data_IF_389765053098
#
_entry.id   IF_389765053098
#
_cell.length_a   1.000
_cell.length_b   1.000
_cell.length_c   1.000
_cell.angle_alpha   90.00
_cell.angle_beta   90.00
_cell.angle_gamma   90.00
#
_symmetry.space_group_name_H-M   'P 1'
#
loop_
_entity.id
_entity.type
_entity.pdbx_description
1 polymer ?
#
# COMPACT_ATOMS: atom_id res chain seq x y z
N UNK A 1 -18.75 -25.79 -5.29
CA UNK A 1 -19.83 -24.50 -5.95
C UNK A 1 -20.58 -23.93 -4.28
N UNK A 2 -20.06 -23.61 -2.97
CA UNK A 2 -20.63 -22.83 -2.62
C UNK A 2 -19.83 -21.78 -2.51
N UNK A 3 -18.14 -21.68 -2.32
CA UNK A 3 -17.06 -20.79 -2.50
C UNK A 3 -17.39 -19.70 -3.81
N UNK A 4 -17.95 -20.05 -4.79
CA UNK A 4 -18.22 -19.11 -5.84
C UNK A 4 -19.49 -17.79 -5.27
N UNK A 5 -19.71 -17.81 -4.10
CA UNK A 5 -21.08 -16.75 -3.64
C UNK A 5 -20.67 -16.33 -2.40
N UNK A 6 -18.72 -16.66 -2.13
CA UNK A 6 -18.70 -15.48 -0.81
C UNK A 6 -17.65 -14.76 -1.05
N UNK A 7 -17.82 -13.40 -0.63
CA UNK A 7 -16.32 -12.66 -1.24
C UNK A 7 -15.33 -13.29 -0.17
N UNK A 8 -14.46 -13.48 -1.08
CA UNK A 8 -12.98 -14.18 -0.43
C UNK A 8 -11.87 -13.21 -0.49
N UNK A 9 -11.99 -11.65 -0.50
CA UNK A 9 -11.13 -10.83 -0.32
C UNK A 9 -11.76 -10.04 -0.62
N UNK A 10 -11.90 -8.61 0.58
CA UNK A 10 -12.34 -7.35 0.24
C UNK A 10 -10.61 -6.74 0.62
N UNK A 11 -10.50 -5.60 -0.51
CA UNK A 11 -8.87 -5.22 -0.58
C UNK A 11 -9.02 -3.56 -0.60
N UNK A 12 -8.88 -2.36 0.61
CA UNK A 12 -8.79 -1.32 0.33
C UNK A 12 -7.05 -0.75 0.29
N UNK A 13 -6.86 -0.02 -1.06
CA UNK A 13 -5.30 0.77 -0.86
C UNK A 13 -5.29 2.56 -0.80
N UNK A 14 -4.62 2.77 -0.60
CA UNK A 14 -4.08 4.18 -0.55
C UNK A 14 -2.44 4.11 -0.89
N UNK A 15 -2.15 4.89 -2.19
CA UNK A 15 -1.49 5.20 -2.66
C UNK A 15 -0.11 6.50 -1.55
N UNK A 16 0.63 6.20 -0.85
CA UNK A 16 1.47 7.53 -0.30
C UNK A 16 1.93 8.24 -1.19
N UNK A 17 1.11 9.18 -1.95
CA UNK A 17 2.17 10.01 -2.59
C UNK A 17 2.81 11.24 -1.65
N UNK A 18 3.46 12.06 -1.88
CA UNK A 18 3.93 13.10 -1.68
C UNK A 18 3.11 13.90 -0.60
N UNK A 19 1.83 14.21 -1.19
CA UNK A 19 0.85 15.34 -0.64
C UNK A 19 -0.22 14.21 0.53
N UNK A 20 -0.52 13.73 0.46
CA UNK A 20 -1.34 12.26 1.21
C UNK A 20 0.39 12.35 2.11
N UNK A 21 1.66 11.82 2.20
CA UNK A 21 2.47 11.86 3.34
C UNK A 21 2.36 13.29 4.26
N UNK A 22 2.55 14.20 3.47
CA UNK A 22 2.74 15.91 4.19
C UNK A 22 1.58 16.12 5.15
N UNK A 23 0.21 15.47 4.21
CA UNK A 23 -0.90 15.61 4.85
C UNK A 23 -1.59 14.80 6.19
N UNK A 24 -0.78 13.25 6.18
CA UNK A 24 -0.71 12.48 6.91
C UNK A 24 0.24 12.91 8.11
N UNK A 25 1.50 13.58 8.24
CA UNK A 25 2.30 14.09 8.90
C UNK A 25 1.50 15.43 9.76
N UNK A 26 0.65 15.75 9.08
CA UNK A 26 0.12 17.46 9.50
C UNK A 26 -0.92 16.93 10.39
N UNK A 27 -1.32 15.81 10.00
CA UNK A 27 -2.45 15.51 11.15
C UNK A 27 -1.95 14.80 12.15
N UNK A 28 -0.70 13.55 12.37
CA UNK A 28 -0.29 13.19 13.04
C UNK A 28 0.28 14.09 14.23
N UNK A 29 1.09 14.86 13.71
CA UNK A 29 1.55 16.24 14.12
C UNK A 29 0.62 16.91 15.21
N UNK A 30 -0.52 16.90 14.54
CA UNK A 30 -1.52 17.76 15.51
C UNK A 30 -2.48 16.57 16.49
N UNK A 31 -2.12 15.81 16.63
CA UNK A 31 -2.36 14.46 17.68
C UNK A 31 -1.79 14.09 18.83
N UNK A 32 -0.42 14.17 18.23
CA UNK A 32 0.58 13.58 19.01
C UNK A 32 1.40 15.19 19.93
N UNK A 33 1.56 16.79 19.36
CA UNK A 33 1.76 17.38 19.40
C UNK A 33 3.14 17.09 19.53
N UNK A 34 3.74 16.89 18.31
CA UNK A 34 5.01 16.75 17.86
C UNK A 34 5.73 17.91 17.56
N UNK A 35 7.29 18.11 18.44
CA UNK A 35 7.96 18.78 18.85
C UNK A 35 9.17 19.12 16.90
N UNK A 36 8.80 20.92 16.92
CA UNK A 36 9.42 21.20 15.60
C UNK A 36 10.86 20.31 14.48
N UNK A 37 11.41 19.85 15.24
CA UNK A 37 12.64 18.80 15.31
C UNK A 37 11.83 17.66 14.45
N UNK A 38 11.21 16.92 15.37
CA UNK A 38 10.27 15.37 15.27
C UNK A 38 10.04 15.71 13.96
N UNK A 39 8.74 17.12 13.70
CA UNK A 39 8.55 16.77 12.14
C UNK A 39 9.41 17.44 11.03
N UNK A 40 10.52 17.97 11.31
CA UNK A 40 11.38 18.25 10.38
C UNK A 40 12.15 16.53 9.97
N UNK A 41 12.38 15.56 11.07
CA UNK A 41 13.41 14.37 10.53
C UNK A 41 12.11 13.43 10.43
N UNK A 42 10.54 13.71 10.44
CA UNK A 42 9.64 12.47 9.52
C UNK A 42 9.93 12.97 8.40
N UNK A 43 9.64 14.46 7.89
CA UNK A 43 8.95 14.66 6.78
C UNK A 43 10.77 14.17 5.96
N UNK A 44 12.15 14.16 5.94
CA UNK A 44 12.58 14.07 5.64
C UNK A 44 13.19 12.64 5.13
N UNK A 45 12.28 12.07 6.30
CA UNK A 45 12.10 10.51 6.26
C UNK A 45 11.26 9.55 5.11
N UNK A 46 10.59 10.87 5.32
CA UNK A 46 9.47 10.41 4.20
C UNK A 46 9.47 10.79 2.52
N UNK A 47 10.48 11.85 2.40
CA UNK A 47 10.63 12.27 1.11
C UNK A 47 12.25 11.33 0.69
N UNK A 48 12.74 10.85 1.72
CA UNK A 48 13.60 9.51 1.33
C UNK A 48 12.96 8.31 1.16
N UNK A 49 11.94 8.22 1.60
CA UNK A 49 11.63 6.82 1.61
C UNK A 49 10.64 7.01 0.05
N UNK A 50 10.24 7.99 -0.56
CA UNK A 50 9.08 8.58 -1.52
C UNK A 50 10.54 8.58 -2.79
N UNK A 51 11.81 8.71 -2.34
CA UNK A 51 12.71 8.52 -3.71
C UNK A 51 13.70 7.00 -3.84
N UNK A 52 12.97 6.25 -3.17
CA UNK A 52 13.36 5.05 -3.22
C UNK A 52 12.16 4.24 -3.68
N UNK A 53 11.17 4.34 -2.97
CA UNK A 53 10.12 3.44 -3.17
C UNK A 53 8.69 4.17 -4.00
N UNK A 54 7.82 3.25 -4.31
CA UNK A 54 6.65 3.46 -4.16
C UNK A 54 5.73 2.47 -2.74
N UNK A 55 5.41 3.80 -1.73
CA UNK A 55 4.25 2.89 -0.88
C UNK A 55 3.60 2.79 -0.67
N UNK A 56 2.32 2.13 -0.22
CA UNK A 56 0.89 2.04 -0.47
C UNK A 56 0.62 1.88 1.07
N UNK A 57 -0.37 2.18 1.36
CA UNK A 57 -1.37 1.47 2.54
C UNK A 57 -2.12 0.28 2.34
N UNK A 58 -2.14 -0.90 1.78
CA UNK A 58 -3.24 -1.91 2.04
C UNK A 58 -3.80 -2.16 3.12
N UNK A 59 -5.20 -2.47 3.09
CA UNK A 59 -5.93 -2.62 4.29
C UNK A 59 -7.28 -4.09 3.95
N UNK A 60 -7.15 -5.12 4.34
CA UNK A 60 -7.38 -6.17 3.75
C UNK A 60 -8.08 -6.86 5.05
N UNK A 61 -9.25 -7.53 4.21
CA UNK A 61 -10.57 -8.86 5.17
C UNK A 61 -10.43 -9.88 4.25
N UNK A 62 -10.04 -11.05 4.45
CA UNK A 62 -10.17 -11.83 4.09
C UNK A 62 -11.83 -12.76 4.86
N UNK A 63 -12.21 -13.78 4.06
CA UNK A 63 -13.03 -14.52 4.97
C UNK A 63 -12.77 -15.73 5.68
N UNK A 64 -11.26 -16.04 5.58
CA UNK A 64 -10.40 -17.11 6.04
C UNK A 64 -9.19 -16.29 6.87
N UNK A 65 -9.16 -16.15 7.96
CA UNK A 65 -7.85 -15.32 8.38
C UNK A 65 -6.72 -15.76 7.64
N UNK A 66 -6.25 -16.86 7.76
CA UNK A 66 -5.04 -17.38 7.04
C UNK A 66 -4.71 -16.90 5.60
N UNK A 67 -6.29 -16.81 5.08
CA UNK A 67 -5.76 -16.11 3.66
C UNK A 67 -5.38 -14.19 3.36
N UNK A 68 -5.11 -14.16 4.46
CA UNK A 68 -4.96 -12.55 4.46
C UNK A 68 -3.76 -12.64 5.33
N UNK A 69 -2.00 -12.96 4.36
CA UNK A 69 -0.86 -13.67 4.72
C UNK A 69 0.28 -12.94 3.77
N UNK A 70 -0.48 -11.51 3.26
CA UNK A 70 0.13 -10.94 2.46
C UNK A 70 1.95 -10.65 2.61
N UNK A 71 2.20 -10.95 4.19
CA UNK A 71 3.63 -10.44 4.63
C UNK A 71 4.09 -11.66 4.81
N UNK A 72 3.49 -13.18 4.42
CA UNK A 72 4.13 -14.08 4.32
C UNK A 72 5.36 -14.88 3.27
N UNK A 73 6.02 -14.66 3.64
CA UNK A 73 7.07 -15.68 1.88
C UNK A 73 6.44 -16.42 1.09
N UNK A 74 5.87 -17.19 1.60
CA UNK A 74 4.50 -18.38 0.74
C UNK A 74 3.27 -17.79 0.72
N UNK A 75 3.41 -16.49 0.83
CA UNK A 75 1.55 -16.24 0.81
C UNK A 75 1.16 -16.75 -0.33
N UNK A 76 -0.07 -16.86 -0.50
CA UNK A 76 -0.84 -17.20 -1.56
C UNK A 76 -1.20 -16.30 -2.04
N UNK A 77 -0.72 -14.47 -2.17
CA UNK A 77 -0.80 -13.94 -2.88
C UNK A 77 0.88 -13.48 -3.12
N UNK A 78 -0.12 -12.44 -4.49
CA UNK A 78 1.27 -12.07 -5.21
C UNK A 78 0.87 -10.43 -5.23
N UNK A 79 1.54 -9.26 -4.71
CA UNK A 79 1.40 -7.73 -4.81
C UNK A 79 2.39 -7.59 -6.46
N UNK A 80 1.86 -7.06 -6.67
CA UNK A 80 2.65 -6.12 -8.14
C UNK A 80 2.18 -4.88 -8.46
N UNK A 81 3.08 -4.47 -8.50
CA UNK A 81 2.06 -2.76 -8.64
C UNK A 81 3.03 -2.51 -10.74
N UNK A 82 1.85 -2.37 -11.27
CA UNK A 82 2.03 -2.02 -13.11
C UNK A 82 1.68 -0.46 -13.29
N UNK A 83 2.40 0.00 -13.99
CA UNK A 83 1.84 0.96 -15.01
C UNK A 83 1.27 0.44 -16.17
N UNK A 84 -0.05 1.82 -16.81
CA UNK A 84 -0.89 1.61 -17.64
C UNK A 84 0.13 1.04 -19.28
N UNK A 85 1.23 0.67 -19.34
CA UNK A 85 1.66 0.13 -20.25
C UNK A 85 1.89 -1.58 -20.16
N UNK A 86 1.90 -1.88 -19.07
CA UNK A 86 1.76 -3.20 -18.35
C UNK A 86 3.37 -3.65 -17.72
N UNK A 87 4.19 -2.55 -17.97
CA UNK A 87 5.68 -3.05 -17.29
C UNK A 87 5.13 -3.36 -15.47
N UNK A 88 6.04 -3.99 -15.04
CA UNK A 88 5.50 -4.42 -13.96
C UNK A 88 6.86 -4.39 -12.91
N UNK A 89 6.60 -4.59 -11.68
CA UNK A 89 7.60 -4.15 -10.33
C UNK A 89 6.72 -5.43 -9.53
N UNK A 90 7.48 -6.30 -8.71
CA UNK A 90 6.92 -6.95 -7.51
C UNK A 90 7.41 -6.16 -5.95
N UNK A 91 6.60 -6.44 -5.29
CA UNK A 91 6.76 -5.90 -3.86
C UNK A 91 8.10 -5.99 -3.47
N UNK A 92 9.06 -5.44 -3.33
CA UNK A 92 10.16 -5.80 -1.91
C UNK A 92 10.07 -5.52 -1.02
N UNK A 93 8.91 -5.12 0.09
CA UNK A 93 8.72 -4.99 1.16
C UNK A 93 7.32 -5.23 1.40
N UNK A 94 7.10 -6.03 2.51
CA UNK A 94 5.44 -6.20 3.06
C UNK A 94 5.51 -5.87 4.03
N UNK A 95 5.28 -5.53 5.03
CA UNK A 95 4.68 -5.31 6.83
C UNK A 95 3.80 -5.14 7.21
N UNK A 96 3.01 -5.99 7.75
CA UNK A 96 1.79 -6.04 8.51
C UNK A 96 2.09 -5.38 9.46
N UNK A 97 1.65 -4.37 9.61
CA UNK A 97 1.39 -3.41 11.12
C UNK A 97 0.32 -3.95 12.23
N UNK A 98 0.81 -4.84 13.26
CA UNK A 98 0.40 -5.64 14.15
C UNK A 98 -0.83 -4.69 15.21
N UNK A 99 -0.19 -3.19 15.59
CA UNK A 99 -0.74 -2.42 16.13
C UNK A 99 -1.44 -1.03 15.19
N UNK A 100 -2.54 -1.14 14.44
CA UNK A 100 -3.07 0.09 14.38
C UNK A 100 -3.77 1.34 15.12
N UNK A 101 -2.84 2.36 15.52
CA UNK A 101 -3.11 4.05 16.52
C UNK A 101 -4.46 3.81 15.89
N UNK A 102 -5.20 4.44 16.94
CA UNK A 102 -6.40 5.13 16.93
C UNK A 102 -6.17 6.41 15.74
N UNK A 103 -5.19 6.89 15.84
CA UNK A 103 -4.80 8.22 14.66
C UNK A 103 -5.15 7.52 13.07
N UNK A 104 -4.11 6.16 13.00
CA UNK A 104 -4.10 5.37 11.43
C UNK A 104 -5.89 5.18 11.08
N UNK A 105 -6.82 4.59 12.18
CA UNK A 105 -7.78 4.62 12.01
C UNK A 105 -8.84 6.24 11.90
N UNK A 106 -8.69 6.87 11.95
CA UNK A 106 -9.03 8.25 11.43
C UNK A 106 -8.93 8.61 10.19
N UNK A 107 -7.58 8.04 9.52
CA UNK A 107 -6.99 8.30 8.05
C UNK A 107 -7.58 7.86 7.37
N UNK A 108 -7.36 6.43 7.72
CA UNK A 108 -7.30 4.82 7.03
C UNK A 108 -9.34 4.72 7.13
N UNK A 109 -10.43 5.13 6.64
CA UNK A 109 -11.67 5.16 7.00
C UNK A 109 -11.62 3.52 6.98
N UNK A 110 -11.27 2.88 6.01
CA UNK A 110 -11.83 1.03 5.80
C UNK A 110 -10.93 0.34 6.59
N UNK A 111 -10.19 0.88 7.42
CA UNK A 111 -9.92 0.04 8.85
C UNK A 111 -10.74 0.08 9.91
N UNK A 112 -11.52 -1.16 9.68
CA UNK A 112 -12.29 -2.00 10.70
C UNK A 112 -11.84 -2.96 11.89
N UNK A 113 -12.73 -3.28 12.28
CA UNK A 113 -11.77 -4.84 13.49
C UNK A 113 -11.72 -5.46 12.60
N UNK A 114 -11.93 -6.40 11.93
CA UNK A 114 -11.06 -7.75 10.81
C UNK A 114 -10.59 -6.88 9.68
N UNK A 115 -10.09 -5.98 9.53
CA UNK A 115 -8.96 -5.64 8.47
C UNK A 115 -7.84 -5.71 9.31
N UNK A 116 -6.73 -6.45 8.25
CA UNK A 116 -4.77 -5.98 8.98
C UNK A 116 -4.56 -4.94 7.86
N UNK A 117 -3.57 -3.99 8.09
CA UNK A 117 -3.28 -2.97 7.82
C UNK A 117 -1.14 -3.28 7.24
N UNK A 118 -1.60 -3.38 6.10
CA UNK A 118 0.14 -3.53 5.53
C UNK A 118 0.08 -2.15 4.80
N UNK A 119 1.90 -1.81 5.04
CA UNK A 119 2.60 -1.25 4.54
C UNK A 119 3.40 -2.02 3.07
N UNK A 120 3.38 -1.64 2.00
CA UNK A 120 3.89 -1.99 1.19
C UNK A 120 4.32 -1.16 0.20
N UNK A 121 5.82 -1.49 -0.42
CA UNK A 121 6.78 -0.74 -0.97
C UNK A 121 7.10 -1.63 -2.20
N UNK A 122 7.24 -0.65 -3.34
CA UNK A 122 7.78 -1.49 -4.83
C UNK A 122 9.07 -0.60 -5.20
N UNK A 123 9.77 -1.20 -5.56
CA UNK A 123 11.21 -0.51 -6.18
C UNK A 123 10.41 0.55 -7.79
N UNK A 124 11.11 1.66 -7.60
CA UNK A 124 10.74 2.95 -8.52
C UNK A 124 11.14 2.20 -9.99
N UNK A 125 12.45 1.20 -10.00
CA UNK A 125 12.60 1.21 -11.17
C UNK A 125 12.55 -0.69 -11.66
N UNK A 126 12.41 -0.62 -12.93
CA UNK A 126 11.79 -2.59 -13.49
C UNK A 126 13.51 -3.05 -13.06
N UNK A 127 13.40 -4.14 -13.22
CA UNK A 127 14.58 -5.45 -13.54
C UNK A 127 16.04 -4.95 -14.31
N UNK A 128 15.60 -4.32 -15.71
CA UNK A 128 15.94 -3.53 -16.07
C UNK A 128 17.05 -2.21 -16.22
N UNK A 129 16.94 -1.51 -15.56
CA UNK A 129 16.74 -0.28 -14.48
C UNK A 129 15.85 0.72 -15.00
N UNK A 130 15.16 0.98 -16.25
CA UNK A 130 14.28 1.58 -16.26
C UNK A 130 13.31 1.92 -15.36
N UNK A 131 12.53 3.19 -15.69
CA UNK A 131 11.52 3.85 -14.11
C UNK A 131 10.40 3.26 -14.63
N UNK A 132 9.45 2.90 -13.48
CA UNK A 132 8.22 1.90 -13.97
C UNK A 132 7.40 3.76 -14.53
N UNK A 133 7.71 4.50 -13.72
CA UNK A 133 6.56 5.38 -13.96
C UNK A 133 7.55 6.67 -14.71
N UNK A 134 6.74 7.17 -15.93
CA UNK A 134 7.36 8.38 -17.00
C UNK A 134 6.90 8.47 -17.10
N UNK A 135 7.64 9.88 -18.16
CA UNK A 135 6.48 11.07 -18.36
C UNK A 135 5.54 10.67 -19.16
N UNK A 136 5.54 9.67 -20.60
CA UNK A 136 3.65 9.03 -20.30
C UNK A 136 3.11 8.56 -19.73
N UNK A 137 3.61 7.94 -18.55
CA UNK A 137 2.69 7.10 -17.61
C UNK A 137 1.35 7.99 -17.01
N UNK A 138 0.07 7.47 -16.99
CA UNK A 138 -1.08 8.05 -17.02
C UNK A 138 -1.39 7.20 -15.79
N UNK A 139 -1.36 6.23 -15.35
CA UNK A 139 -1.65 5.21 -14.02
C UNK A 139 -0.97 4.32 -13.50
N UNK A 140 -1.26 4.60 -12.28
CA UNK A 140 -0.37 3.11 -11.85
C UNK A 140 -1.54 1.95 -11.45
N UNK A 141 -1.40 0.31 -11.21
CA UNK A 141 -2.33 -0.30 -11.05
C UNK A 141 -1.78 -1.98 -9.74
N UNK A 142 -2.10 -1.37 -8.20
CA UNK A 142 -1.83 -2.12 -7.60
C UNK A 142 -2.26 -3.91 -8.22
N UNK A 143 -2.12 -4.89 -8.68
CA UNK A 143 -2.47 -6.03 -8.64
C UNK A 143 -2.27 -7.09 -7.43
N UNK A 144 -3.63 -7.46 -6.96
CA UNK A 144 -3.18 -8.83 -6.44
C UNK A 144 -3.66 -10.05 -7.07
N UNK A 145 -3.19 -10.84 -6.93
CA UNK A 145 -3.36 -11.92 -8.08
C UNK A 145 -2.90 -13.34 -6.80
N UNK A 146 -3.45 -14.76 -6.91
CA UNK A 146 -3.06 -16.02 -6.54
C UNK A 146 -4.38 -16.82 -6.95
N UNK A 147 -3.50 -18.39 -6.10
CA UNK A 147 -4.85 -19.57 -6.50
C UNK A 147 -6.71 -18.90 -5.71
N UNK A 148 -6.45 -18.09 -4.79
CA UNK A 148 -8.18 -17.57 -5.21
C UNK A 148 -8.99 -16.58 -5.40
N UNK A 149 -8.08 -15.82 -6.42
CA UNK A 149 -8.64 -15.09 -7.11
C UNK A 149 -7.33 -14.03 -7.65
N UNK A 150 -8.30 -12.55 -8.13
CA UNK A 150 -7.08 -11.90 -9.11
C UNK A 150 -7.84 -10.61 -8.90
N UNK A 151 -7.40 -9.24 -8.05
CA UNK A 151 -7.95 -8.11 -8.40
C UNK A 151 -7.23 -6.70 -8.46
N UNK A 152 -7.26 -5.56 -8.84
CA UNK A 152 -6.45 -4.60 -9.40
C UNK A 152 -7.16 -3.27 -8.53
N UNK A 153 -6.17 -2.65 -8.10
CA UNK A 153 -7.02 -1.14 -7.67
C UNK A 153 -5.87 0.19 -8.72
N UNK A 154 -6.71 0.98 -8.95
CA UNK A 154 -6.23 1.60 -10.02
C UNK A 154 -6.05 2.80 -9.96
N UNK A 155 -4.82 3.89 -9.61
CA UNK A 155 -4.70 5.65 -9.51
C UNK A 155 -4.33 6.14 -11.06
N UNK A 156 -5.05 6.98 -11.01
CA UNK A 156 -4.56 8.05 -12.01
C UNK A 156 -3.74 9.01 -11.98
N UNK A 157 -2.37 9.25 -12.68
CA UNK A 157 -1.74 10.42 -12.66
C UNK A 157 -2.04 11.25 -13.58
N UNK A 158 -1.49 12.44 -12.56
CA UNK A 158 -1.88 13.86 -13.67
C UNK A 158 -0.88 14.20 -14.79
#
# INVERSE_FOLDING_TARGET
>A
MLRELGTTLRVYATLRAPDFDAAYLARWSAIFHLAASERQQLAQELAAQHAQSYSFFVVAAAHDRDWNDFDRPRSQWRLALLNDRGDQVRAGRIVRERRTSTADRAMLPHLGTFYELYRVEFPRTLPDGRALVRAETRALLLSLSGPLGHTELTWRLR
#
